data_IF_262362416056
#
_entry.id   IF_262362416056
#
_cell.length_a   1.000
_cell.length_b   1.000
_cell.length_c   1.000
_cell.angle_alpha   90.00
_cell.angle_beta   90.00
_cell.angle_gamma   90.00
#
_symmetry.space_group_name_H-M   'P 1'
#
loop_
_entity.id
_entity.type
_entity.pdbx_description
1 polymer ?
#
# COMPACT_ATOMS: atom_id res chain seq x y z
N UNK A 1 -9.18 11.14 1.88
CA UNK A 1 -8.91 12.41 0.80
C UNK A 1 -8.05 12.77 0.46
N UNK A 2 -7.98 12.88 -0.92
CA UNK A 2 -6.95 13.69 -1.76
C UNK A 2 -6.44 15.08 -1.40
N UNK A 3 -5.53 15.19 -0.80
CA UNK A 3 -4.88 16.73 -0.37
C UNK A 3 -3.49 16.09 -0.25
N UNK A 4 -2.13 16.68 -0.67
CA UNK A 4 -1.72 17.43 -1.15
C UNK A 4 -0.48 17.57 -2.30
N UNK A 5 -1.10 16.59 -3.01
CA UNK A 5 0.08 16.32 -4.41
C UNK A 5 -0.98 15.94 -5.85
N UNK A 6 -0.77 16.79 -6.63
CA UNK A 6 -1.28 16.90 -7.76
C UNK A 6 -1.16 15.71 -8.75
N UNK A 7 -1.04 14.30 -7.97
CA UNK A 7 -0.97 13.57 -8.69
C UNK A 7 -2.57 12.64 -8.66
N UNK A 8 -2.87 12.54 -10.25
CA UNK A 8 -4.57 11.89 -10.07
C UNK A 8 -4.34 10.37 -9.68
N UNK A 9 -4.69 9.91 -8.60
CA UNK A 9 -4.33 8.40 -8.50
C UNK A 9 -5.71 8.00 -9.47
N UNK A 10 -5.28 6.51 -10.50
CA UNK A 10 -4.16 5.40 -10.16
C UNK A 10 -3.07 5.32 -11.37
N UNK A 11 -2.66 6.31 -11.43
CA UNK A 11 -1.10 5.64 -12.46
C UNK A 11 -0.48 5.28 -11.40
N UNK A 12 0.12 3.68 -11.87
CA UNK A 12 0.70 2.78 -11.46
C UNK A 12 2.52 3.25 -11.21
N UNK A 13 2.68 4.86 -11.21
CA UNK A 13 3.86 5.40 -11.09
C UNK A 13 3.96 6.08 -10.01
N UNK A 14 2.38 5.67 -9.18
CA UNK A 14 2.62 6.27 -7.82
C UNK A 14 3.64 5.28 -6.54
N UNK A 15 3.40 3.82 -7.48
CA UNK A 15 4.27 2.89 -6.54
C UNK A 15 5.82 3.25 -6.22
N UNK A 16 5.94 3.52 -7.43
CA UNK A 16 7.55 3.39 -7.61
C UNK A 16 7.87 4.37 -7.18
N UNK A 17 7.50 5.41 -7.40
CA UNK A 17 7.29 7.14 -6.94
C UNK A 17 7.60 6.86 -5.10
N UNK A 18 6.49 6.39 -4.55
CA UNK A 18 6.65 5.82 -3.16
C UNK A 18 7.55 5.16 -2.69
N UNK A 19 8.01 3.88 -3.26
CA UNK A 19 9.24 3.52 -2.75
C UNK A 19 10.46 4.15 -3.05
N UNK A 20 10.81 5.10 -4.36
CA UNK A 20 11.52 6.35 -4.16
C UNK A 20 11.81 7.16 -3.19
N UNK A 21 10.46 7.24 -2.48
CA UNK A 21 10.40 8.67 -1.25
C UNK A 21 10.44 8.16 -0.24
N UNK A 22 10.48 6.55 0.44
CA UNK A 22 10.81 5.55 1.57
C UNK A 22 12.17 5.35 1.62
N UNK A 23 12.68 5.70 -0.08
CA UNK A 23 14.38 5.50 0.54
C UNK A 23 14.64 4.65 -0.56
N UNK A 24 14.13 3.87 -1.06
CA UNK A 24 14.14 2.30 -2.17
C UNK A 24 14.12 1.20 -1.40
N UNK A 25 13.19 0.96 -0.31
CA UNK A 25 12.98 -0.25 0.34
C UNK A 25 12.60 -1.17 -0.54
N UNK A 26 12.77 -2.72 -0.49
CA UNK A 26 12.41 -3.40 -1.98
C UNK A 26 11.15 -3.89 -0.84
N UNK A 27 10.06 -4.12 -2.17
CA UNK A 27 8.70 -3.87 -2.29
C UNK A 27 8.26 -4.91 -1.21
N UNK A 28 8.83 -6.23 -1.20
CA UNK A 28 8.12 -7.36 -0.01
C UNK A 28 8.58 -6.35 1.47
N UNK A 29 9.22 -5.67 1.97
CA UNK A 29 9.38 -4.95 2.91
C UNK A 29 8.47 -4.00 2.96
N UNK A 30 7.70 -3.50 2.13
CA UNK A 30 6.48 -2.35 2.33
C UNK A 30 5.37 -3.27 2.41
N UNK A 31 4.12 -2.52 3.39
CA UNK A 31 3.03 -3.16 3.47
C UNK A 31 1.84 -1.95 3.20
N UNK A 32 1.46 -2.30 2.07
CA UNK A 32 0.64 -1.61 1.65
C UNK A 32 -1.39 -1.91 1.62
N UNK A 33 -1.79 -0.56 2.59
CA UNK A 33 -3.10 -0.99 3.18
C UNK A 33 -3.55 0.18 1.89
N UNK A 34 -4.96 -0.38 1.48
CA UNK A 34 -6.03 0.63 0.65
C UNK A 34 -7.25 -0.37 0.45
N UNK A 35 -8.27 0.89 0.21
CA UNK A 35 -9.43 0.01 0.23
C UNK A 35 -9.94 -0.14 -1.15
N UNK A 36 -9.29 0.33 -2.24
CA UNK A 36 -9.45 -0.07 -3.80
C UNK A 36 -8.99 -1.28 -4.11
N UNK A 37 -9.65 -2.34 -4.82
CA UNK A 37 -9.01 -3.64 -4.89
C UNK A 37 -8.14 -3.43 -5.81
N UNK A 38 -8.42 -2.30 -6.92
CA UNK A 38 -7.13 -2.08 -7.97
C UNK A 38 -6.28 -1.89 -7.26
N UNK A 39 -5.76 -1.13 -6.57
CA UNK A 39 -4.53 -0.58 -5.91
C UNK A 39 -4.24 -1.80 -5.31
N UNK A 40 -4.82 -2.71 -4.99
CA UNK A 40 -4.30 -3.76 -3.94
C UNK A 40 -3.09 -4.67 -5.35
N UNK A 41 -4.31 -5.15 -6.21
CA UNK A 41 -3.91 -5.67 -7.20
C UNK A 41 -2.61 -5.34 -7.88
N UNK A 42 -2.67 -4.01 -8.23
CA UNK A 42 -1.21 -3.24 -8.54
C UNK A 42 -0.45 -3.56 -7.52
N UNK A 43 -0.40 -3.14 -6.39
CA UNK A 43 0.90 -3.38 -5.49
C UNK A 43 1.17 -4.68 -5.57
N UNK A 44 0.53 -5.22 -5.27
CA UNK A 44 0.67 -7.43 -5.17
C UNK A 44 1.37 -7.62 -6.12
N UNK A 45 1.24 -7.30 -8.10
CA UNK A 45 1.96 -7.50 -8.92
C UNK A 45 3.66 -6.95 -8.82
N UNK A 46 3.07 -5.66 -7.84
CA UNK A 46 5.12 -5.29 -7.99
C UNK A 46 5.68 -5.79 -6.83
N UNK A 47 5.16 -6.57 -5.86
CA UNK A 47 5.59 -7.67 -5.42
C UNK A 47 5.98 -6.63 -3.51
N UNK A 48 4.56 -5.95 -3.35
CA UNK A 48 4.34 -5.36 -2.13
C UNK A 48 3.91 -6.55 -1.20
N UNK A 49 4.13 -6.59 -0.05
CA UNK A 49 2.62 -6.95 0.88
C UNK A 49 1.67 -6.51 1.18
N UNK A 50 0.32 -6.80 0.42
CA UNK A 50 -0.76 -5.96 0.50
C UNK A 50 -2.06 -6.54 1.72
N UNK A 51 -3.05 -5.24 2.00
CA UNK A 51 -4.08 -5.41 2.67
C UNK A 51 -5.41 -4.59 2.04
N UNK A 52 -6.08 -5.25 1.86
CA UNK A 52 -7.45 -4.65 1.05
C UNK A 52 -8.22 -4.43 2.58
N UNK A 53 -8.32 -2.65 3.08
CA UNK A 53 -8.86 -2.74 4.03
C UNK A 53 -10.49 -2.57 3.68
N UNK A 54 -11.12 -3.06 4.83
CA UNK A 54 -12.81 -3.59 4.41
C UNK A 54 -13.23 -3.06 6.45
N UNK A 55 -12.42 -3.12 7.68
CA UNK A 55 -12.61 -2.71 8.47
C UNK A 55 -11.39 -2.49 9.53
N UNK A 56 -11.49 -1.77 10.10
CA UNK A 56 -10.68 -1.65 11.66
C UNK A 56 -9.94 -3.09 12.15
N UNK A 57 -10.95 -3.46 12.69
CA UNK A 57 -10.77 -5.21 13.43
C UNK A 57 -10.14 -6.22 12.64
N UNK A 58 -10.12 -6.00 10.83
CA UNK A 58 -9.42 -6.73 9.68
C UNK A 58 -8.20 -5.74 10.34
N UNK A 59 -8.36 -4.88 9.57
CA UNK A 59 -6.29 -4.35 9.62
C UNK A 59 -5.46 -4.16 10.89
N UNK A 60 -6.26 -4.27 12.19
CA UNK A 60 -5.85 -4.69 13.35
C UNK A 60 -5.13 -5.98 13.31
N UNK A 61 -5.76 -7.41 12.98
CA UNK A 61 -5.86 -8.76 12.69
C UNK A 61 -4.59 -8.80 12.00
N UNK A 62 -4.60 -7.96 10.19
CA UNK A 62 -3.50 -7.88 9.62
C UNK A 62 -2.33 -7.40 10.23
N UNK A 63 -2.26 -6.32 11.16
CA UNK A 63 -1.24 -5.74 11.52
C UNK A 63 0.12 -6.08 12.92
N UNK A 64 -0.95 -7.09 13.60
CA UNK A 64 -0.87 -8.05 14.42
C UNK A 64 -0.07 -9.30 13.51
N UNK A 65 -1.00 -9.86 12.60
CA UNK A 65 0.17 -11.06 11.94
C UNK A 65 1.18 -10.74 11.19
N UNK A 66 1.59 -9.34 11.43
CA UNK A 66 2.87 -8.91 10.36
C UNK A 66 3.76 -8.94 11.63
N UNK A 67 3.12 -8.52 12.69
CA UNK A 67 4.41 -8.13 14.13
C UNK A 67 4.20 -6.80 13.84
N UNK A 68 3.59 -6.21 13.26
CA UNK A 68 3.34 -4.26 13.42
C UNK A 68 3.00 -3.86 15.19
N UNK A 69 2.34 -4.54 15.53
CA UNK A 69 1.24 -4.66 16.82
C UNK A 69 1.88 -5.74 18.21
#
# INVERSE_FOLDING_TARGET
VSGDSGLVKPDPAIFAHTLDVMGGPAPDEVFFIDDSEKNITAADALGFRTHHFRSADGLEAALKAEGFL
#
